data_IF_405063237559
#
_entry.id   IF_405063237559
#
_cell.length_a   1.000
_cell.length_b   1.000
_cell.length_c   1.000
_cell.angle_alpha   90.00
_cell.angle_beta   90.00
_cell.angle_gamma   90.00
#
_symmetry.space_group_name_H-M   'P 1'
#
loop_
_entity.id
_entity.type
_entity.pdbx_description
1 polymer ?
#
# COMPACT_ATOMS: atom_id res chain seq x y z
N UNK A 1 -128.52 147.25 6.61
CA UNK A 1 -127.87 146.13 7.72
C UNK A 1 -127.60 145.02 6.29
N UNK A 2 -126.85 145.16 4.70
CA UNK A 2 -126.73 144.18 4.21
C UNK A 2 -124.92 144.52 3.22
N UNK A 3 -125.08 145.48 2.69
CA UNK A 3 -123.78 146.21 2.16
C UNK A 3 -122.10 146.38 2.71
N UNK A 4 -122.12 146.30 4.19
CA UNK A 4 -121.03 146.21 5.40
C UNK A 4 -120.47 144.52 5.65
N UNK A 5 -121.04 144.02 5.54
CA UNK A 5 -121.12 142.33 5.53
C UNK A 5 -120.47 141.98 3.96
N UNK A 6 -121.00 142.29 3.05
CA UNK A 6 -120.58 141.85 1.53
C UNK A 6 -118.92 142.50 1.14
N UNK A 7 -118.39 143.20 2.11
CA UNK A 7 -117.48 144.21 1.65
C UNK A 7 -116.11 143.29 3.03
N UNK A 8 -116.52 142.99 4.07
CA UNK A 8 -115.84 142.31 5.01
C UNK A 8 -115.72 140.57 4.10
N UNK A 9 -116.52 140.09 3.75
CA UNK A 9 -116.24 139.56 3.22
C UNK A 9 -115.75 139.00 1.93
N UNK A 10 -115.86 140.37 1.22
CA UNK A 10 -114.90 140.43 0.11
C UNK A 10 -113.54 140.63 0.34
N UNK A 11 -113.10 141.35 1.28
CA UNK A 11 -111.70 141.42 2.11
C UNK A 11 -111.02 139.98 2.47
N UNK A 12 -111.85 139.45 3.05
CA UNK A 12 -111.48 138.33 3.80
C UNK A 12 -110.86 137.38 2.71
N UNK A 13 -112.25 136.98 1.64
CA UNK A 13 -112.00 136.21 0.58
C UNK A 13 -110.39 137.01 -0.33
N UNK A 14 -110.46 138.09 -0.60
CA UNK A 14 -108.83 138.67 -1.01
C UNK A 14 -108.03 137.96 -0.12
N UNK A 15 -107.99 138.10 1.44
CA UNK A 15 -106.84 137.52 2.21
C UNK A 15 -106.39 136.37 2.33
N UNK A 16 -107.99 135.51 2.05
CA UNK A 16 -107.68 133.95 1.78
C UNK A 16 -107.17 133.64 0.51
N UNK A 17 -107.80 134.22 -0.77
CA UNK A 17 -107.16 134.04 -1.59
C UNK A 17 -105.44 134.31 -1.90
N UNK A 18 -104.99 135.35 -1.58
CA UNK A 18 -103.43 135.70 -1.63
C UNK A 18 -103.13 134.73 -0.58
N UNK A 19 -103.42 134.63 0.66
CA UNK A 19 -102.80 133.13 1.43
C UNK A 19 -102.23 132.45 0.68
N UNK A 20 -103.85 131.81 0.08
CA UNK A 20 -103.77 130.48 -0.45
C UNK A 20 -102.85 130.39 -1.65
N UNK A 21 -102.88 131.17 -2.41
CA UNK A 21 -101.51 131.72 -3.86
C UNK A 21 -100.22 131.85 -3.17
N UNK A 22 -100.01 131.91 -1.89
CA UNK A 22 -98.95 132.15 -1.49
C UNK A 22 -98.46 130.68 -0.73
N UNK A 23 -99.41 130.21 -0.16
CA UNK A 23 -99.44 128.72 0.40
C UNK A 23 -99.46 127.50 -1.07
N UNK A 24 -99.75 127.63 -1.72
CA UNK A 24 -99.92 127.18 -3.75
C UNK A 24 -98.07 127.57 -3.91
N UNK A 25 -97.46 128.66 -3.67
CA UNK A 25 -96.28 128.96 -4.17
C UNK A 25 -95.21 128.31 -3.47
N UNK A 26 -95.47 128.44 -2.38
CA UNK A 26 -94.49 127.60 -1.24
C UNK A 26 -94.77 125.92 -1.74
N UNK A 27 -95.84 125.70 -1.74
CA UNK A 27 -96.33 123.87 -1.92
C UNK A 27 -95.70 123.79 -3.55
N UNK A 28 -95.72 124.23 -4.51
CA UNK A 28 -95.02 124.35 -5.51
C UNK A 28 -93.25 124.49 -5.60
N UNK A 29 -93.08 125.73 -5.22
CA UNK A 29 -91.23 125.63 -4.68
C UNK A 29 -90.67 124.43 -3.88
N UNK A 30 -91.61 123.82 -3.03
CA UNK A 30 -91.30 122.14 -1.94
C UNK A 30 -91.15 121.64 -3.14
N UNK A 31 -92.18 121.16 -3.66
CA UNK A 31 -92.48 120.22 -5.10
C UNK A 31 -91.68 120.06 -5.97
N UNK A 32 -91.10 121.35 -6.71
CA UNK A 32 -90.22 121.34 -7.29
C UNK A 32 -88.09 121.29 -6.49
N UNK A 33 -88.66 121.77 -5.34
CA UNK A 33 -87.28 121.33 -4.46
C UNK A 33 -87.03 120.04 -4.55
N UNK A 34 -88.13 119.22 -4.26
CA UNK A 34 -88.46 117.60 -3.66
C UNK A 34 -87.93 117.07 -4.95
N UNK A 35 -88.39 117.33 -6.28
CA UNK A 35 -88.48 116.52 -7.31
C UNK A 35 -86.98 116.73 -8.04
N UNK A 36 -86.67 118.05 -7.55
CA UNK A 36 -84.77 118.08 -7.78
C UNK A 36 -83.85 117.49 -6.81
N UNK A 37 -84.46 117.31 -5.68
CA UNK A 37 -83.74 116.10 -4.63
C UNK A 37 -83.90 114.51 -5.25
N UNK A 38 -85.19 114.18 -5.37
CA UNK A 38 -85.16 112.87 -6.11
C UNK A 38 -84.45 112.79 -7.83
N UNK A 39 -84.38 113.64 -8.48
CA UNK A 39 -83.68 113.55 -9.48
C UNK A 39 -81.91 113.57 -8.98
N UNK A 40 -81.54 114.06 -8.46
CA UNK A 40 -80.39 114.25 -8.06
C UNK A 40 -79.92 112.60 -6.85
N UNK A 41 -80.98 112.19 -6.00
CA UNK A 41 -80.86 110.65 -5.71
C UNK A 41 -80.84 110.09 -6.56
N UNK A 42 -81.71 110.37 -7.95
CA UNK A 42 -81.87 109.03 -8.87
C UNK A 42 -80.49 108.33 -9.30
N UNK A 43 -80.13 109.56 -9.69
CA UNK A 43 -78.56 109.96 -9.92
C UNK A 43 -77.71 109.35 -9.17
N UNK A 44 -77.70 109.53 -8.27
CA UNK A 44 -76.81 108.46 -7.16
C UNK A 44 -76.70 107.56 -7.13
N UNK A 45 -78.23 106.97 -6.95
CA UNK A 45 -78.89 105.55 -6.69
C UNK A 45 -77.94 104.79 -7.86
N UNK A 46 -78.13 105.42 -9.71
CA UNK A 46 -77.61 104.92 -10.14
C UNK A 46 -76.29 104.80 -10.72
N UNK A 47 -75.58 106.00 -10.53
CA UNK A 47 -74.25 105.87 -10.21
C UNK A 47 -73.75 104.79 -9.10
N UNK A 48 -74.07 104.54 -7.84
CA UNK A 48 -73.93 103.44 -6.54
C UNK A 48 -73.83 102.13 -7.34
N UNK A 49 -75.27 101.67 -8.10
CA UNK A 49 -75.05 100.65 -9.02
C UNK A 49 -74.59 99.97 -9.70
N UNK A 50 -73.73 101.11 -10.55
CA UNK A 50 -72.84 100.81 -11.23
C UNK A 50 -71.63 100.59 -10.52
N UNK A 51 -71.30 101.32 -9.59
CA UNK A 51 -70.33 101.07 -8.93
C UNK A 51 -70.02 99.52 -8.42
N UNK A 52 -71.05 99.20 -7.84
CA UNK A 52 -71.59 97.73 -7.12
C UNK A 52 -71.28 96.92 -7.91
N UNK A 53 -71.94 96.59 -9.38
CA UNK A 53 -71.24 96.32 -10.31
C UNK A 53 -69.97 95.92 -11.00
N UNK A 54 -69.39 96.96 -10.73
CA UNK A 54 -67.96 96.92 -11.18
C UNK A 54 -67.23 96.45 -9.98
N UNK A 55 -67.57 96.21 -8.68
CA UNK A 55 -67.16 95.87 -7.42
C UNK A 55 -67.15 94.37 -7.72
N UNK A 56 -68.24 94.39 -7.73
CA UNK A 56 -68.91 92.41 -8.11
C UNK A 56 -68.12 92.16 -8.70
N UNK A 57 -67.98 92.47 -10.32
CA UNK A 57 -67.06 92.02 -10.77
C UNK A 57 -65.80 91.56 -11.04
N UNK A 58 -64.87 92.73 -10.41
CA UNK A 58 -63.52 92.84 -9.82
C UNK A 58 -63.27 91.82 -8.90
N UNK A 59 -64.51 91.50 -7.88
CA UNK A 59 -64.24 90.21 -6.57
C UNK A 59 -64.46 88.88 -7.37
N UNK A 60 -65.87 88.96 -8.37
CA UNK A 60 -65.92 87.93 -8.97
C UNK A 60 -64.00 87.47 -10.14
N UNK A 61 -63.70 88.53 -10.17
CA UNK A 61 -62.04 87.85 -11.00
C UNK A 61 -61.14 87.85 -10.32
N UNK A 62 -61.45 88.38 -8.86
CA UNK A 62 -60.25 88.18 -7.84
C UNK A 62 -60.36 86.58 -7.38
N UNK A 63 -61.32 86.43 -7.01
CA UNK A 63 -61.65 85.41 -6.82
C UNK A 63 -61.53 83.73 -7.97
N UNK A 64 -61.64 83.90 -9.11
CA UNK A 64 -61.75 83.55 -10.14
C UNK A 64 -59.96 83.55 -10.55
N UNK A 65 -59.41 84.09 -10.54
CA UNK A 65 -57.62 84.44 -10.12
C UNK A 65 -57.30 83.33 -9.06
N UNK A 66 -57.76 83.65 -8.31
CA UNK A 66 -57.45 82.94 -6.74
C UNK A 66 -57.38 81.48 -6.78
N UNK A 67 -58.77 80.87 -7.29
CA UNK A 67 -59.07 79.82 -7.51
C UNK A 67 -58.04 78.66 -8.62
N UNK A 68 -58.23 79.18 -9.62
CA UNK A 68 -57.06 78.70 -10.85
C UNK A 68 -55.66 79.20 -9.83
N UNK A 69 -55.38 79.78 -9.38
CA UNK A 69 -53.30 79.71 -9.27
C UNK A 69 -54.26 78.57 -7.95
N UNK A 70 -54.97 78.34 -6.78
CA UNK A 70 -55.16 76.91 -5.60
C UNK A 70 -55.27 75.57 -6.88
N UNK A 71 -56.10 75.55 -8.06
CA UNK A 71 -55.98 74.50 -8.82
C UNK A 71 -54.40 74.07 -9.07
N UNK A 72 -53.86 74.91 -9.81
CA UNK A 72 -52.65 74.59 -10.58
C UNK A 72 -51.71 74.21 -9.73
N UNK A 73 -51.37 75.08 -8.16
CA UNK A 73 -51.01 74.63 -7.44
C UNK A 73 -51.41 73.01 -6.68
N UNK A 74 -52.63 72.64 -6.74
CA UNK A 74 -52.93 71.42 -6.14
C UNK A 74 -52.67 70.12 -7.18
N UNK A 75 -52.56 70.76 -8.73
CA UNK A 75 -52.52 69.55 -10.10
C UNK A 75 -50.63 69.56 -9.61
N UNK A 76 -49.28 70.78 -9.74
CA UNK A 76 -48.59 70.44 -9.14
C UNK A 76 -47.98 69.45 -7.95
N UNK A 77 -49.16 70.16 -6.83
CA UNK A 77 -48.45 68.74 -5.48
C UNK A 77 -48.94 67.45 -5.88
N UNK A 78 -50.47 67.30 -6.86
CA UNK A 78 -50.03 66.05 -7.21
C UNK A 78 -49.33 65.64 -7.81
N UNK A 79 -48.82 65.72 -9.09
CA UNK A 79 -47.86 65.27 -9.88
C UNK A 79 -46.80 64.85 -8.88
N UNK A 80 -46.27 65.79 -7.75
CA UNK A 80 -44.94 65.42 -7.33
C UNK A 80 -45.02 64.25 -6.42
N UNK A 81 -46.78 63.99 -5.87
CA UNK A 81 -47.01 62.82 -5.11
C UNK A 81 -46.65 62.05 -5.30
N UNK A 82 -47.55 61.32 -7.13
CA UNK A 82 -47.20 60.49 -7.70
C UNK A 82 -46.01 59.90 -7.98
N UNK A 83 -45.37 61.47 -8.30
CA UNK A 83 -43.45 60.82 -8.69
C UNK A 83 -43.16 60.32 -7.80
N UNK A 84 -43.39 61.18 -6.24
CA UNK A 84 -42.84 60.36 -5.22
C UNK A 84 -42.83 58.91 -4.77
N UNK A 85 -44.36 58.87 -5.18
CA UNK A 85 -45.15 57.25 -5.06
C UNK A 85 -44.28 56.47 -5.55
N UNK A 86 -44.44 56.61 -7.17
CA UNK A 86 -43.34 55.47 -8.09
C UNK A 86 -41.83 55.39 -7.66
N UNK A 87 -41.14 56.46 -7.24
CA UNK A 87 -39.80 56.32 -6.55
C UNK A 87 -39.63 55.69 -5.05
N UNK A 88 -41.01 55.50 -4.43
CA UNK A 88 -40.86 54.72 -3.08
C UNK A 88 -40.82 53.45 -3.47
N UNK A 89 -42.34 53.30 -4.50
CA UNK A 89 -42.34 51.63 -4.97
C UNK A 89 -40.87 50.97 -6.19
N UNK A 90 -40.25 51.86 -6.38
CA UNK A 90 -39.02 51.15 -7.54
C UNK A 90 -38.13 50.95 -6.20
N UNK A 91 -37.41 52.13 -5.26
CA UNK A 91 -36.70 51.50 -4.63
C UNK A 91 -36.81 50.69 -3.56
N UNK A 92 -37.95 50.35 -3.07
CA UNK A 92 -39.16 49.09 -2.28
C UNK A 92 -38.53 48.04 -3.12
N UNK A 93 -38.74 47.95 -4.60
CA UNK A 93 -37.86 46.60 -5.18
C UNK A 93 -36.89 46.27 -5.07
N UNK A 94 -36.08 47.33 -5.94
CA UNK A 94 -34.56 47.34 -5.49
C UNK A 94 -34.21 46.80 -4.20
N UNK A 95 -34.66 47.37 -3.12
CA UNK A 95 -33.96 46.69 -1.96
C UNK A 95 -34.51 45.49 -1.58
N UNK A 96 -35.60 45.01 -1.78
CA UNK A 96 -36.24 43.43 -1.88
C UNK A 96 -35.49 42.30 -2.56
N UNK A 97 -35.08 42.70 -3.75
CA UNK A 97 -34.06 42.19 -4.49
C UNK A 97 -32.43 41.85 -3.96
N UNK A 98 -32.22 42.99 -3.38
CA UNK A 98 -30.44 43.18 -2.65
C UNK A 98 -30.82 42.21 -1.24
N UNK A 99 -31.82 42.22 -0.88
CA UNK A 99 -32.26 41.98 0.58
C UNK A 99 -31.92 40.30 -0.08
N UNK A 100 -32.63 39.56 -1.03
CA UNK A 100 -32.70 38.19 -1.48
C UNK A 100 -31.86 37.78 -2.32
N UNK A 101 -30.52 38.54 -2.78
CA UNK A 101 -29.57 38.30 -2.83
C UNK A 101 -28.34 38.18 -2.27
N UNK A 102 -28.67 38.77 -0.93
CA UNK A 102 -27.89 38.81 0.08
C UNK A 102 -28.46 37.90 1.01
N UNK A 103 -29.39 37.17 1.14
CA UNK A 103 -29.58 36.09 1.79
C UNK A 103 -29.34 34.46 0.89
N UNK A 104 -28.99 35.03 -0.32
CA UNK A 104 -28.22 33.90 -0.98
C UNK A 104 -26.81 33.47 -0.80
N UNK A 105 -25.76 35.20 -0.52
CA UNK A 105 -24.94 35.04 -0.70
C UNK A 105 -23.89 34.51 0.32
N UNK A 106 -24.86 35.35 1.38
CA UNK A 106 -24.93 34.43 2.89
C UNK A 106 -24.99 32.67 2.89
N UNK A 107 -25.63 31.65 2.50
CA UNK A 107 -25.82 31.29 2.21
C UNK A 107 -24.64 29.90 1.64
N UNK A 108 -24.23 30.68 0.61
CA UNK A 108 -22.73 30.34 -0.35
C UNK A 108 -21.32 30.46 0.43
N UNK A 109 -21.36 31.64 1.03
CA UNK A 109 -20.12 31.69 2.27
C UNK A 109 -20.24 31.02 3.08
N UNK A 110 -21.56 30.39 3.99
CA UNK A 110 -21.57 29.21 5.26
C UNK A 110 -20.92 27.84 4.35
N UNK A 111 -21.32 27.43 3.11
CA UNK A 111 -21.08 26.98 2.42
C UNK A 111 -19.78 26.59 2.11
N UNK A 112 -19.03 27.41 2.20
CA UNK A 112 -17.61 27.84 1.31
C UNK A 112 -16.93 27.58 2.74
N UNK A 113 -16.68 27.94 3.94
CA UNK A 113 -16.48 28.18 5.23
C UNK A 113 -16.47 26.54 5.59
N UNK A 114 -17.38 25.50 5.81
CA UNK A 114 -17.08 24.55 5.65
C UNK A 114 -16.01 23.59 5.08
N UNK A 115 -16.24 24.00 3.81
CA UNK A 115 -15.59 23.31 2.67
C UNK A 115 -14.02 23.49 2.79
N UNK A 116 -13.85 25.11 3.45
CA UNK A 116 -12.56 25.50 3.90
C UNK A 116 -12.16 24.66 4.79
N UNK A 117 -12.88 24.79 6.20
CA UNK A 117 -12.70 24.25 7.50
C UNK A 117 -12.17 22.50 6.93
N UNK A 118 -12.53 21.45 6.37
CA UNK A 118 -12.57 20.25 5.25
C UNK A 118 -11.21 20.04 5.08
N UNK A 119 -11.06 21.08 4.19
CA UNK A 119 -10.18 21.27 3.63
C UNK A 119 -8.50 21.34 4.18
N UNK A 120 -9.14 21.83 5.78
CA UNK A 120 -7.80 22.47 6.42
C UNK A 120 -7.35 20.85 7.10
N UNK A 121 -8.54 20.03 7.97
CA UNK A 121 -8.26 18.91 8.51
C UNK A 121 -7.79 18.03 7.70
N UNK A 122 -8.04 18.08 6.01
CA UNK A 122 -7.15 16.69 5.11
C UNK A 122 -5.84 17.31 5.12
N UNK A 123 -5.53 18.36 5.16
CA UNK A 123 -4.19 19.02 4.81
C UNK A 123 -3.66 18.49 6.26
N UNK A 124 -3.76 18.66 7.34
CA UNK A 124 -3.33 18.03 8.82
C UNK A 124 -3.20 16.52 8.57
N UNK A 125 -3.95 16.18 8.61
CA UNK A 125 -4.02 14.07 8.38
C UNK A 125 -2.97 14.10 7.07
N UNK A 126 -2.92 14.68 6.34
CA UNK A 126 -1.78 14.69 5.11
C UNK A 126 -0.46 14.97 5.55
N UNK A 127 -0.22 15.59 6.27
CA UNK A 127 1.38 15.94 7.34
C UNK A 127 1.70 14.75 7.95
N UNK A 128 0.75 13.95 9.13
CA UNK A 128 0.94 13.17 9.34
C UNK A 128 0.94 11.82 8.72
N UNK A 129 0.20 11.72 7.99
CA UNK A 129 0.48 10.59 6.80
C UNK A 129 1.92 10.35 6.03
N UNK A 130 2.44 11.66 5.94
CA UNK A 130 4.02 12.10 4.95
C UNK A 130 4.87 11.71 5.92
N UNK A 131 4.48 12.08 7.51
CA UNK A 131 5.51 11.66 8.24
C UNK A 131 5.80 10.44 8.90
N UNK A 132 4.28 9.67 8.99
CA UNK A 132 4.55 8.14 9.12
C UNK A 132 5.15 7.49 8.31
N UNK A 133 4.96 7.72 6.94
CA UNK A 133 5.51 7.28 5.80
C UNK A 133 7.05 7.27 5.64
N UNK A 134 7.57 8.85 5.87
CA UNK A 134 8.54 9.01 6.08
C UNK A 134 9.67 7.87 6.96
N UNK A 135 9.23 7.97 8.53
CA UNK A 135 9.58 6.89 9.48
C UNK A 135 9.52 5.53 9.36
N UNK A 136 8.79 4.94 8.44
CA UNK A 136 8.32 3.39 8.02
C UNK A 136 9.36 3.13 6.85
N UNK A 137 9.69 3.92 5.88
CA UNK A 137 10.90 3.80 4.69
C UNK A 137 12.41 4.24 6.06
N UNK A 138 12.44 5.00 6.82
CA UNK A 138 13.86 4.66 7.36
C UNK A 138 13.81 3.16 7.93
N UNK A 139 12.78 2.92 8.95
CA UNK A 139 12.50 1.46 9.33
C UNK A 139 13.02 0.23 8.27
N UNK A 140 12.59 0.33 6.93
CA UNK A 140 12.48 -0.72 6.11
C UNK A 140 13.89 -0.51 5.82
N UNK A 141 14.54 0.70 5.75
CA UNK A 141 15.85 0.54 4.90
C UNK A 141 16.73 -0.16 6.08
N UNK A 142 16.89 0.17 7.35
CA UNK A 142 17.51 -0.72 8.22
C UNK A 142 17.14 -2.03 8.21
N UNK A 143 15.96 -2.42 8.26
CA UNK A 143 16.09 -3.63 8.48
C UNK A 143 16.24 -4.67 6.76
N UNK A 144 16.33 -3.83 5.81
CA UNK A 144 17.04 -4.36 4.77
C UNK A 144 18.35 -4.58 4.80
N UNK A 145 18.88 -3.45 5.67
CA UNK A 145 20.77 -3.57 5.55
C UNK A 145 20.86 -4.68 6.49
N UNK A 146 20.43 -4.80 7.85
CA UNK A 146 20.39 -5.86 8.88
C UNK A 146 20.12 -7.11 8.28
N UNK A 147 19.01 -7.35 7.04
CA UNK A 147 19.09 -8.83 6.73
C UNK A 147 20.21 -9.11 5.77
N UNK A 148 20.78 -7.88 4.84
CA UNK A 148 21.81 -8.36 3.86
C UNK A 148 23.11 -8.62 4.56
N UNK A 149 23.17 -7.87 5.63
CA UNK A 149 24.67 -8.16 6.82
C UNK A 149 24.56 -9.44 7.42
N UNK A 150 23.49 -10.24 8.04
CA UNK A 150 23.29 -11.83 8.09
C UNK A 150 23.39 -12.29 7.25
N UNK A 151 22.57 -12.29 6.04
CA UNK A 151 22.68 -13.29 5.25
C UNK A 151 24.22 -13.55 4.86
N UNK A 152 25.26 -12.19 4.28
CA UNK A 152 26.78 -12.38 4.13
C UNK A 152 27.11 -13.43 5.41
N UNK A 153 27.07 -12.64 6.76
CA UNK A 153 27.38 -13.58 7.67
C UNK A 153 27.29 -15.07 8.02
N UNK A 154 25.64 -15.36 7.89
CA UNK A 154 25.72 -16.78 7.89
C UNK A 154 26.43 -17.13 6.26
N UNK A 155 26.58 -16.72 5.20
CA UNK A 155 27.61 -17.43 4.07
C UNK A 155 29.00 -17.69 4.02
N UNK A 156 29.32 -16.70 4.89
CA UNK A 156 30.80 -17.26 5.71
C UNK A 156 30.90 -18.02 6.69
N UNK A 157 29.80 -18.46 7.36
CA UNK A 157 29.94 -19.27 8.59
C UNK A 157 30.08 -20.66 8.07
N UNK A 158 29.17 -20.74 7.26
CA UNK A 158 28.81 -21.75 6.39
C UNK A 158 30.23 -22.43 5.74
N UNK A 159 30.85 -21.19 4.68
CA UNK A 159 32.31 -21.79 4.54
C UNK A 159 33.29 -21.96 5.69
N UNK A 160 33.17 -21.75 6.17
CA UNK A 160 34.05 -21.66 7.47
C UNK A 160 33.60 -23.16 7.97
N UNK A 161 32.07 -23.71 8.69
CA UNK A 161 32.33 -25.28 8.85
C UNK A 161 32.68 -26.08 8.32
N UNK A 162 32.45 -26.00 6.75
CA UNK A 162 32.75 -26.73 5.84
C UNK A 162 34.52 -26.83 5.96
N UNK A 163 35.28 -25.98 5.90
CA UNK A 163 36.58 -25.95 6.00
C UNK A 163 37.43 -26.42 7.24
N UNK A 164 36.42 -26.04 8.92
CA UNK A 164 36.99 -26.89 9.85
C UNK A 164 36.60 -28.07 10.32
N UNK A 165 35.37 -28.49 9.44
CA UNK A 165 35.02 -29.54 8.96
C UNK A 165 36.14 -30.81 8.78
N UNK A 166 36.69 -30.16 7.48
CA UNK A 166 37.50 -30.87 6.80
C UNK A 166 38.83 -30.99 7.35
N UNK A 167 39.09 -30.00 7.87
CA UNK A 167 40.80 -30.45 8.63
C UNK A 167 40.64 -31.02 9.94
N UNK A 168 39.32 -31.08 10.69
CA UNK A 168 39.30 -32.47 11.80
C UNK A 168 39.19 -33.09 11.16
N UNK A 169 38.89 -33.74 10.09
CA UNK A 169 38.64 -35.23 9.24
C UNK A 169 40.27 -35.31 8.61
N UNK A 170 40.88 -34.32 8.04
CA UNK A 170 42.17 -34.37 7.44
C UNK A 170 43.03 -34.83 8.67
N UNK A 171 43.18 -33.80 9.80
CA UNK A 171 43.32 -34.12 11.37
C UNK A 171 43.26 -35.67 11.99
N UNK A 172 42.26 -36.51 11.75
CA UNK A 172 41.98 -37.83 12.16
C UNK A 172 42.32 -38.93 11.19
N UNK A 173 43.16 -38.23 9.87
CA UNK A 173 43.78 -39.01 8.81
C UNK A 173 43.04 -39.60 7.70
N UNK A 174 43.38 -39.58 6.77
CA UNK A 174 42.85 -39.96 5.24
C UNK A 174 42.43 -41.70 5.71
N UNK A 175 43.15 -42.42 6.03
CA UNK A 175 42.94 -43.76 6.33
C UNK A 175 42.65 -44.35 7.62
N UNK A 176 41.65 -44.77 7.61
CA UNK A 176 40.98 -44.99 9.45
C UNK A 176 40.98 -46.67 9.51
N UNK A 177 41.38 -47.35 10.58
CA UNK A 177 41.12 -48.87 10.92
C UNK A 177 40.49 -48.68 11.72
N UNK A 178 39.70 -49.23 11.95
CA UNK A 178 38.18 -50.11 12.97
C UNK A 178 38.30 -51.33 13.16
N UNK A 179 38.61 -51.80 14.70
CA UNK A 179 38.57 -53.26 14.66
C UNK A 179 37.24 -53.39 15.12
N UNK A 180 36.53 -54.48 15.06
CA UNK A 180 35.12 -54.63 15.69
C UNK A 180 35.58 -55.96 16.16
N UNK A 181 35.44 -56.45 17.41
CA UNK A 181 35.46 -57.48 17.77
C UNK A 181 33.55 -58.14 18.23
N UNK A 182 33.46 -58.89 17.29
CA UNK A 182 31.86 -59.82 16.79
C UNK A 182 31.38 -60.43 18.13
N UNK A 183 30.36 -60.72 18.76
CA UNK A 183 29.96 -61.68 20.40
C UNK A 183 29.87 -63.21 19.43
N UNK A 184 30.24 -63.83 20.67
CA UNK A 184 30.50 -65.38 20.21
C UNK A 184 29.14 -66.01 19.90
N UNK A 185 28.97 -66.74 18.59
CA UNK A 185 27.48 -67.12 17.78
C UNK A 185 27.16 -68.30 19.31
N UNK A 186 25.93 -68.19 18.53
CA UNK A 186 24.92 -69.89 19.52
C UNK A 186 25.82 -71.12 19.60
N UNK A 187 26.36 -71.70 18.40
CA UNK A 187 27.30 -72.85 18.23
C UNK A 187 28.27 -72.77 19.15
N UNK A 188 28.95 -71.64 19.34
CA UNK A 188 30.79 -71.25 19.69
C UNK A 188 30.14 -71.73 21.68
N UNK A 189 29.18 -70.62 21.74
CA UNK A 189 28.12 -70.32 23.34
C UNK A 189 28.50 -72.19 23.45
N UNK A 190 27.42 -73.21 22.65
CA UNK A 190 27.43 -74.54 23.36
C UNK A 190 28.38 -75.46 23.77
N UNK A 191 29.50 -75.15 22.23
CA UNK A 191 30.66 -75.66 22.18
C UNK A 191 31.82 -74.92 23.83
N UNK A 192 31.46 -74.00 24.13
CA UNK A 192 31.81 -73.16 25.41
C UNK A 192 33.21 -72.67 25.16
N UNK A 193 33.16 -72.56 23.56
CA UNK A 193 34.41 -71.48 23.48
C UNK A 193 34.65 -69.93 23.80
N UNK A 194 35.69 -69.43 24.18
CA UNK A 194 36.15 -68.47 25.11
C UNK A 194 36.50 -67.43 24.08
N UNK A 195 36.33 -66.26 24.32
CA UNK A 195 37.03 -65.15 23.71
C UNK A 195 38.71 -65.01 23.38
N UNK A 196 39.41 -64.86 22.62
CA UNK A 196 40.61 -64.89 22.96
C UNK A 196 41.52 -63.74 22.99
N UNK A 197 40.39 -62.57 22.14
CA UNK A 197 40.60 -61.16 21.57
C UNK A 197 39.68 -60.11 22.66
N UNK A 198 40.56 -59.58 23.54
CA UNK A 198 39.75 -58.02 24.18
C UNK A 198 39.77 -56.83 24.10
N UNK A 199 38.73 -55.84 24.48
CA UNK A 199 39.54 -54.87 23.99
C UNK A 199 40.00 -54.18 25.25
N UNK A 200 41.08 -53.00 25.41
CA UNK A 200 41.18 -53.52 26.66
C UNK A 200 40.71 -51.54 26.57
N UNK A 201 40.59 -50.94 25.69
CA UNK A 201 40.35 -49.52 25.75
C UNK A 201 39.76 -49.40 24.57
N UNK A 202 39.28 -48.16 23.93
CA UNK A 202 38.57 -47.84 23.14
C UNK A 202 39.72 -47.67 21.66
N UNK A 203 40.99 -48.11 22.14
CA UNK A 203 41.64 -47.57 20.78
C UNK A 203 42.62 -48.87 20.42
N UNK A 204 42.53 -49.78 22.08
CA UNK A 204 43.29 -51.18 22.08
C UNK A 204 43.04 -52.78 21.77
N UNK A 205 43.23 -53.35 21.20
CA UNK A 205 42.84 -54.78 21.39
C UNK A 205 43.99 -55.21 21.78
N UNK A 206 43.72 -56.46 22.64
CA UNK A 206 44.60 -57.45 23.12
C UNK A 206 44.74 -58.75 23.45
N UNK A 207 45.26 -59.62 22.67
CA UNK A 207 45.38 -61.24 22.52
C UNK A 207 46.29 -62.06 23.21
N UNK A 208 46.33 -63.22 23.60
CA UNK A 208 47.35 -64.14 24.10
C UNK A 208 48.43 -64.01 23.14
N UNK A 209 49.92 -64.27 22.99
CA UNK A 209 50.85 -64.15 22.72
C UNK A 209 52.02 -65.19 23.17
N UNK A 210 53.10 -65.31 22.42
CA UNK A 210 53.76 -66.58 23.05
C UNK A 210 54.47 -66.38 24.02
N UNK A 211 54.69 -67.10 25.12
CA UNK A 211 55.62 -67.16 26.38
C UNK A 211 54.38 -66.51 27.13
N UNK A 212 53.33 -66.33 27.82
CA UNK A 212 52.47 -65.71 28.88
C UNK A 212 52.12 -64.41 28.32
N UNK A 213 52.77 -63.85 27.52
CA UNK A 213 53.02 -62.66 27.25
C UNK A 213 51.38 -61.87 26.56
N UNK A 214 50.72 -60.91 26.72
CA UNK A 214 49.55 -60.78 25.82
C UNK A 214 50.29 -59.66 24.60
N UNK A 215 49.47 -59.57 23.65
CA UNK A 215 50.05 -59.16 22.16
C UNK A 215 48.83 -58.07 22.30
N UNK A 216 49.20 -56.20 21.91
CA UNK A 216 48.16 -55.04 21.76
C UNK A 216 48.62 -54.61 20.43
N UNK A 217 47.04 -54.45 19.91
CA UNK A 217 47.07 -53.56 18.44
C UNK A 217 46.80 -52.02 18.64
N UNK A 218 46.70 -51.04 18.59
CA UNK A 218 46.27 -50.36 18.19
C UNK A 218 45.33 -49.90 16.92
N UNK A 219 44.45 -49.13 16.97
CA UNK A 219 43.35 -48.86 15.90
C UNK A 219 42.83 -47.25 16.32
N UNK A 220 42.58 -46.90 15.50
CA UNK A 220 41.42 -45.45 15.69
C UNK A 220 40.28 -45.63 16.20
N UNK A 221 39.49 -46.63 16.32
CA UNK A 221 38.42 -47.30 16.88
C UNK A 221 38.42 -48.81 17.16
N UNK A 222 38.22 -49.22 18.16
CA UNK A 222 37.88 -50.35 19.10
C UNK A 222 36.37 -50.88 19.18
N UNK A 223 35.58 -51.60 18.54
CA UNK A 223 34.13 -51.85 18.99
C UNK A 223 34.41 -53.33 19.40
N UNK A 224 34.10 -53.16 20.57
CA UNK A 224 33.49 -54.65 21.54
C UNK A 224 32.38 -55.32 20.81
N UNK A 225 32.06 -56.75 22.02
CA UNK A 225 31.17 -57.63 21.62
C UNK A 225 29.80 -57.25 21.83
N UNK A 226 29.31 -55.69 22.73
CA UNK A 226 28.08 -54.93 22.89
C UNK A 226 28.43 -54.17 22.21
N UNK A 227 29.10 -53.46 21.43
CA UNK A 227 28.55 -52.32 20.36
C UNK A 227 27.90 -52.29 18.86
N UNK A 228 26.50 -52.32 19.43
CA UNK A 228 25.84 -52.22 18.31
C UNK A 228 25.65 -51.28 17.16
N UNK A 229 25.42 -51.90 15.46
CA UNK A 229 25.38 -51.70 14.42
C UNK A 229 25.19 -49.90 14.12
N UNK A 230 24.23 -49.18 15.58
CA UNK A 230 24.43 -47.88 15.81
C UNK A 230 25.56 -47.02 16.02
N UNK A 231 26.38 -47.94 16.65
CA UNK A 231 27.18 -47.22 17.90
C UNK A 231 28.65 -47.01 16.59
N UNK A 232 28.67 -48.28 15.33
CA UNK A 232 29.64 -48.24 14.33
C UNK A 232 29.21 -47.43 13.03
N UNK A 233 27.69 -47.35 13.17
CA UNK A 233 27.28 -46.20 12.43
C UNK A 233 27.60 -44.85 12.75
N UNK A 234 26.86 -44.16 14.06
CA UNK A 234 27.38 -43.40 14.79
C UNK A 234 28.76 -42.99 14.30
N UNK A 235 29.80 -43.84 14.46
CA UNK A 235 31.21 -43.42 14.02
C UNK A 235 31.68 -43.31 12.33
N UNK A 236 30.95 -43.68 11.92
CA UNK A 236 30.58 -43.78 9.82
C UNK A 236 30.19 -43.05 9.54
N UNK A 237 29.46 -41.99 10.47
CA UNK A 237 28.24 -41.28 9.69
C UNK A 237 28.47 -40.14 8.88
N UNK A 238 29.54 -39.46 9.10
CA UNK A 238 30.60 -38.32 9.08
C UNK A 238 30.90 -38.82 7.69
N UNK A 239 31.39 -39.56 7.35
CA UNK A 239 31.71 -40.31 6.22
C UNK A 239 30.29 -40.01 4.74
N UNK A 240 29.49 -40.81 4.80
CA UNK A 240 28.14 -40.15 4.48
C UNK A 240 28.02 -38.85 4.25
N UNK A 241 28.53 -37.95 5.20
CA UNK A 241 28.14 -36.30 5.06
C UNK A 241 29.51 -36.18 3.79
N UNK A 242 30.90 -36.34 4.29
CA UNK A 242 31.86 -36.05 3.29
C UNK A 242 31.50 -36.45 1.76
N UNK A 243 30.82 -37.43 1.59
CA UNK A 243 30.33 -37.79 0.40
C UNK A 243 29.55 -37.19 -0.22
N UNK A 244 28.71 -36.54 0.38
CA UNK A 244 27.59 -35.39 -0.21
C UNK A 244 28.25 -34.59 -0.49
N UNK A 245 29.21 -33.68 0.75
CA UNK A 245 30.52 -32.31 0.28
C UNK A 245 31.33 -33.03 -0.88
N UNK A 246 30.93 -33.95 -1.68
CA UNK A 246 32.23 -34.50 -2.46
C UNK A 246 33.65 -34.71 -2.93
N UNK A 247 33.80 -35.42 -1.58
CA UNK A 247 34.88 -36.14 -1.16
C UNK A 247 34.84 -37.73 -1.45
N UNK A 248 35.24 -38.49 -2.51
CA UNK A 248 35.85 -39.85 -2.42
C UNK A 248 35.92 -40.37 -0.88
N UNK A 249 34.34 -41.52 -0.96
CA UNK A 249 34.70 -41.96 0.44
C UNK A 249 34.31 -43.85 0.29
N UNK A 250 35.61 -44.26 0.66
CA UNK A 250 35.88 -45.90 0.38
C UNK A 250 35.85 -46.70 2.05
N UNK A 251 34.86 -47.49 2.14
CA UNK A 251 34.46 -48.30 3.36
C UNK A 251 34.49 -49.93 3.23
N UNK A 252 35.30 -50.72 3.45
CA UNK A 252 35.94 -52.38 3.23
C UNK A 252 35.81 -52.64 4.73
N UNK A 253 35.14 -53.83 4.42
CA UNK A 253 35.52 -54.64 6.05
C UNK A 253 35.93 -56.17 5.29
N UNK A 254 37.48 -56.31 6.11
CA UNK A 254 38.59 -56.81 6.48
C UNK A 254 38.36 -58.24 7.55
N UNK A 255 38.82 -59.58 7.07
CA UNK A 255 38.59 -60.34 8.07
C UNK A 255 38.39 -61.79 7.27
N UNK A 256 38.73 -62.87 8.46
CA UNK A 256 38.22 -64.36 8.19
C UNK A 256 36.95 -64.37 7.61
N UNK A 257 36.29 -65.43 6.67
CA UNK A 257 34.95 -65.69 6.59
C UNK A 257 34.50 -66.44 8.05
N UNK A 258 33.51 -65.21 8.60
CA UNK A 258 32.95 -65.51 9.51
C UNK A 258 33.07 -64.62 10.83
N UNK A 259 33.69 -63.92 10.62
CA UNK A 259 34.24 -62.88 11.31
C UNK A 259 33.61 -61.80 11.59
N UNK A 260 32.15 -61.83 10.78
CA UNK A 260 31.09 -61.08 10.73
C UNK A 260 31.73 -59.46 9.98
N UNK A 261 31.96 -59.28 8.79
CA UNK A 261 31.96 -58.69 7.53
C UNK A 261 30.51 -58.11 6.81
N UNK A 262 29.99 -59.50 6.49
CA UNK A 262 28.69 -58.99 6.18
C UNK A 262 28.06 -58.20 7.08
N UNK A 263 28.09 -58.71 8.45
CA UNK A 263 26.99 -58.67 9.24
C UNK A 263 27.25 -57.03 9.65
N UNK A 264 28.66 -56.57 9.65
CA UNK A 264 28.78 -55.13 9.50
C UNK A 264 28.30 -54.19 8.43
N UNK A 265 28.40 -54.69 7.11
CA UNK A 265 28.49 -54.20 5.90
C UNK A 265 26.37 -54.02 5.68
N UNK A 266 25.80 -55.10 5.52
CA UNK A 266 24.54 -55.32 5.26
C UNK A 266 23.79 -55.34 6.66
N UNK A 267 24.47 -55.84 7.81
CA UNK A 267 23.75 -56.27 8.90
C UNK A 267 22.27 -57.43 8.32
N UNK A 268 21.31 -57.53 9.30
CA UNK A 268 19.89 -58.41 9.34
C UNK A 268 19.07 -57.47 9.12
N UNK A 269 17.77 -57.98 8.58
CA UNK A 269 17.07 -56.82 9.00
C UNK A 269 16.48 -56.35 10.19
N UNK A 270 16.54 -57.06 11.35
CA UNK A 270 16.28 -56.80 12.99
C UNK A 270 17.57 -55.84 13.35
N UNK A 271 18.66 -55.93 12.72
CA UNK A 271 19.88 -55.01 12.80
C UNK A 271 20.72 -54.39 11.53
N UNK A 272 20.06 -53.40 10.76
CA UNK A 272 20.80 -53.30 9.73
C UNK A 272 22.45 -52.53 9.94
N UNK A 273 22.83 -52.76 8.73
CA UNK A 273 24.24 -52.43 8.89
C UNK A 273 24.77 -51.52 8.27
N UNK A 274 25.68 -51.30 8.09
CA UNK A 274 26.37 -49.76 7.28
C UNK A 274 25.55 -49.21 5.98
N UNK A 275 25.52 -50.09 5.35
CA UNK A 275 24.88 -50.19 4.24
C UNK A 275 23.43 -49.39 4.30
N UNK A 276 22.11 -49.80 4.54
CA UNK A 276 21.10 -49.77 4.79
C UNK A 276 20.99 -48.04 5.33
N UNK A 277 21.75 -47.87 6.68
CA UNK A 277 21.84 -46.45 7.15
C UNK A 277 22.49 -45.97 6.40
N UNK A 278 23.22 -45.67 6.21
CA UNK A 278 24.19 -44.87 4.79
C UNK A 278 23.30 -44.43 3.94
N UNK A 279 22.42 -45.03 3.16
CA UNK A 279 21.38 -45.18 2.48
C UNK A 279 20.44 -44.09 2.80
N UNK A 280 19.98 -44.24 4.03
CA UNK A 280 18.48 -44.02 4.55
C UNK A 280 18.99 -42.51 4.65
N UNK A 281 20.53 -41.91 5.64
CA UNK A 281 20.98 -40.95 5.88
C UNK A 281 21.47 -39.92 4.49
N UNK A 282 21.81 -40.51 3.84
CA UNK A 282 21.92 -39.75 2.29
C UNK A 282 20.60 -39.22 1.87
N UNK A 283 20.01 -39.88 1.77
CA UNK A 283 18.43 -39.66 1.52
C UNK A 283 18.11 -38.24 2.16
N UNK A 284 18.21 -38.47 3.60
CA UNK A 284 17.49 -37.27 4.58
C UNK A 284 18.62 -36.22 4.08
N UNK A 285 20.16 -36.48 3.94
CA UNK A 285 20.68 -34.98 3.35
C UNK A 285 20.05 -34.59 2.42
N UNK A 286 19.95 -35.57 1.34
CA UNK A 286 19.32 -34.87 -0.29
C UNK A 286 18.17 -34.08 0.22
N UNK A 287 16.90 -34.68 1.03
CA UNK A 287 15.76 -34.11 0.85
C UNK A 287 15.94 -32.66 2.13
N UNK A 288 16.79 -32.38 2.49
CA UNK A 288 17.68 -31.04 3.51
C UNK A 288 17.58 -30.09 2.59
N UNK A 289 18.48 -30.81 1.62
CA UNK A 289 19.77 -29.79 0.76
C UNK A 289 18.95 -29.68 -1.12
N UNK A 290 17.17 -30.35 -0.41
CA UNK A 290 16.95 -30.19 -2.42
C UNK A 290 16.58 -29.42 -3.29
N UNK A 291 17.04 -28.14 -2.88
CA UNK A 291 17.00 -27.36 -3.94
C UNK A 291 18.70 -26.95 -4.43
N UNK A 292 19.45 -27.67 -4.03
CA UNK A 292 20.94 -27.14 -4.10
C UNK A 292 21.58 -28.26 -5.11
N UNK A 293 21.19 -29.85 -5.16
CA UNK A 293 22.10 -30.68 -5.52
C UNK A 293 20.98 -31.85 -6.52
N UNK A 294 21.53 -32.33 -7.14
CA UNK A 294 21.36 -33.58 -8.30
C UNK A 294 21.85 -34.66 -7.55
N UNK A 295 21.43 -35.63 -7.55
CA UNK A 295 21.59 -37.24 -7.11
C UNK A 295 21.94 -37.74 -8.24
N UNK A 296 22.43 -39.26 -8.09
CA UNK A 296 22.49 -40.36 -9.15
C UNK A 296 22.81 -41.41 -8.32
N UNK A 297 22.62 -42.57 -8.14
CA UNK A 297 22.63 -43.80 -7.72
C UNK A 297 23.02 -44.62 -8.67
N UNK A 298 23.77 -45.51 -8.52
CA UNK A 298 24.55 -47.03 -9.53
C UNK A 298 24.39 -48.16 -8.41
N UNK A 299 23.83 -49.11 -9.08
CA UNK A 299 23.87 -50.46 -8.41
C UNK A 299 24.76 -51.34 -9.18
N UNK A 300 25.90 -51.48 -9.54
CA UNK A 300 26.89 -52.31 -9.77
C UNK A 300 26.88 -53.66 -8.88
N UNK A 301 25.93 -54.83 -9.66
CA UNK A 301 25.57 -55.68 -9.00
C UNK A 301 26.53 -56.86 -10.01
N UNK A 302 27.57 -57.25 -9.34
CA UNK A 302 28.68 -58.61 -10.62
C UNK A 302 27.61 -59.56 -10.30
N UNK A 303 27.35 -59.55 -11.54
CA UNK A 303 26.83 -61.03 -11.84
C UNK A 303 26.73 -61.29 -13.58
N UNK A 304 27.30 -62.41 -14.10
CA UNK A 304 27.50 -62.25 -15.80
C UNK A 304 26.43 -62.03 -16.53
N UNK A 305 26.87 -61.86 -17.87
CA UNK A 305 26.41 -61.61 -19.26
C UNK A 305 26.12 -60.55 -19.88
N UNK A 306 26.91 -59.90 -20.72
CA UNK A 306 26.71 -58.98 -21.39
C UNK A 306 25.69 -57.85 -21.61
N UNK A 307 26.62 -56.54 -21.92
CA UNK A 307 26.60 -55.74 -23.30
C UNK A 307 25.65 -54.55 -23.45
N UNK A 308 26.16 -53.20 -22.96
CA UNK A 308 25.83 -52.01 -23.73
C UNK A 308 24.47 -51.23 -23.68
N UNK A 309 24.65 -50.41 -23.35
CA UNK A 309 24.87 -48.69 -23.95
C UNK A 309 24.33 -47.52 -22.81
N UNK A 310 25.48 -46.63 -23.19
CA UNK A 310 25.33 -45.61 -22.88
C UNK A 310 24.58 -45.23 -21.73
N UNK A 311 24.90 -44.74 -20.49
CA UNK A 311 24.83 -43.56 -19.45
C UNK A 311 25.77 -42.68 -18.74
N UNK A 312 26.78 -42.05 -18.85
CA UNK A 312 28.33 -42.19 -18.10
C UNK A 312 27.94 -41.00 -16.96
N UNK A 313 27.26 -40.73 -15.57
CA UNK A 313 27.48 -40.09 -14.85
C UNK A 313 28.35 -40.89 -12.89
N UNK A 314 29.14 -40.53 -12.56
CA UNK A 314 30.03 -41.14 -11.75
C UNK A 314 29.44 -40.50 -10.30
N UNK A 315 28.93 -41.16 -9.36
CA UNK A 315 29.04 -40.79 -7.59
C UNK A 315 30.12 -42.00 -7.34
N UNK A 316 30.90 -42.12 -7.37
CA UNK A 316 31.50 -43.05 -5.93
C UNK A 316 31.76 -42.02 -5.11
N UNK A 317 31.44 -42.56 -4.21
CA UNK A 317 32.09 -43.73 -3.33
C UNK A 317 31.44 -44.62 -2.21
N UNK A 318 30.83 -45.50 -2.71
CA UNK A 318 30.78 -46.88 -1.77
C UNK A 318 30.66 -47.97 -2.16
N UNK A 319 31.68 -48.09 -2.55
CA UNK A 319 32.07 -49.70 -3.21
C UNK A 319 32.48 -50.61 -2.14
N UNK A 320 31.20 -51.42 -1.59
CA UNK A 320 31.32 -51.95 -0.53
C UNK A 320 31.90 -53.29 -0.77
N UNK A 321 33.13 -53.79 -0.78
CA UNK A 321 34.10 -54.85 -1.15
C UNK A 321 33.89 -55.78 0.28
N UNK A 322 33.67 -57.03 0.34
CA UNK A 322 33.38 -57.98 1.12
C UNK A 322 34.57 -59.03 0.63
N UNK A 323 35.87 -58.86 0.90
CA UNK A 323 36.90 -60.07 -0.25
C UNK A 323 37.46 -61.03 0.37
N UNK A 324 37.40 -62.52 -0.17
CA UNK A 324 38.34 -63.38 0.12
C UNK A 324 39.14 -64.00 -1.44
N UNK A 325 40.89 -63.00 -1.22
CA UNK A 325 41.62 -63.22 -2.04
C UNK A 325 41.75 -63.30 -3.40
N UNK A 326 41.59 -61.85 -3.81
CA UNK A 326 42.01 -61.10 -4.84
C UNK A 326 41.96 -59.65 -5.37
N UNK A 327 43.06 -59.04 -5.32
CA UNK A 327 43.48 -57.76 -5.43
C UNK A 327 42.79 -57.00 -6.50
N UNK A 328 41.46 -56.01 -6.20
CA UNK A 328 40.97 -54.67 -7.47
C UNK A 328 41.38 -53.42 -6.33
N UNK A 329 41.86 -52.59 -7.08
CA UNK A 329 42.40 -51.30 -7.08
C UNK A 329 41.62 -50.65 -8.25
N UNK A 330 40.21 -49.59 -7.38
CA UNK A 330 39.40 -48.95 -7.78
C UNK A 330 40.26 -47.59 -8.24
N UNK A 331 40.27 -47.08 -9.57
CA UNK A 331 40.59 -45.86 -10.09
C UNK A 331 39.85 -44.43 -9.67
N UNK A 332 40.69 -43.77 -9.33
CA UNK A 332 40.05 -42.52 -8.85
C UNK A 332 39.77 -41.58 -9.83
N UNK A 333 38.94 -40.35 -9.23
CA UNK A 333 38.75 -38.89 -9.94
C UNK A 333 37.56 -39.44 -10.96
N UNK A 334 36.68 -38.13 -11.05
CA UNK A 334 36.26 -36.54 -10.51
C UNK A 334 34.80 -36.24 -10.15
N UNK A 335 34.52 -35.04 -9.73
CA UNK A 335 33.25 -34.90 -9.99
C UNK A 335 32.81 -33.26 -10.87
N UNK A 336 31.80 -33.46 -11.79
CA UNK A 336 30.89 -32.35 -13.11
C UNK A 336 30.26 -31.76 -11.88
N UNK A 337 30.01 -30.20 -11.92
CA UNK A 337 28.92 -28.97 -11.75
C UNK A 337 28.08 -29.37 -13.17
N UNK A 338 26.65 -29.55 -12.41
CA UNK A 338 25.93 -29.13 -13.74
C UNK A 338 25.87 -27.40 -14.25
N UNK A 339 25.86 -27.91 -15.78
CA UNK A 339 25.48 -26.50 -16.20
C UNK A 339 24.29 -26.28 -16.63
N UNK A 340 23.52 -25.09 -17.37
CA UNK A 340 21.89 -25.46 -17.26
C UNK A 340 21.37 -25.83 -18.28
N UNK A 341 22.25 -26.72 -19.11
CA UNK A 341 22.10 -27.70 -20.49
C UNK A 341 21.81 -28.87 -20.58
N UNK A 342 21.56 -29.30 -18.80
CA UNK A 342 21.64 -31.06 -18.85
C UNK A 342 19.94 -30.90 -18.81
N UNK A 343 19.03 -30.13 -18.96
CA UNK A 343 17.47 -30.85 -19.02
C UNK A 343 17.10 -30.81 -20.91
N UNK A 344 17.74 -30.81 -21.90
CA UNK A 344 17.53 -30.96 -23.08
C UNK A 344 17.87 -32.55 -23.68
N UNK A 345 18.90 -32.75 -22.65
CA UNK A 345 19.26 -34.56 -23.60
C UNK A 345 18.51 -35.56 -23.31
N UNK A 346 17.57 -35.33 -21.95
CA UNK A 346 16.65 -36.14 -21.39
C UNK A 346 15.35 -36.15 -22.90
N UNK A 347 15.01 -35.62 -23.56
CA UNK A 347 14.17 -35.06 -25.01
C UNK A 347 14.18 -35.86 -26.23
N UNK A 348 15.21 -36.49 -26.25
CA UNK A 348 15.97 -37.05 -27.40
C UNK A 348 15.74 -38.73 -27.42
N UNK A 349 16.25 -39.43 -26.30
CA UNK A 349 16.35 -40.73 -25.66
C UNK A 349 15.14 -41.05 -25.82
N UNK A 350 13.46 -40.84 -26.50
CA UNK A 350 12.39 -41.39 -26.42
C UNK A 350 12.11 -41.86 -27.35
N UNK A 351 13.14 -41.74 -28.67
CA UNK A 351 13.02 -42.40 -30.30
C UNK A 351 14.03 -42.95 -30.43
N UNK A 352 13.30 -44.36 -30.17
CA UNK A 352 14.81 -45.11 -30.45
C UNK A 352 15.30 -45.13 -32.32
N UNK A 353 16.28 -44.64 -32.75
CA UNK A 353 16.66 -45.31 -34.16
C UNK A 353 18.88 -45.12 -33.54
N UNK A 354 18.97 -46.45 -33.47
CA UNK A 354 20.59 -46.09 -32.95
C UNK A 354 21.43 -45.61 -34.50
N UNK A 355 22.35 -44.58 -34.49
CA UNK A 355 23.51 -44.00 -35.20
C UNK A 355 24.65 -44.88 -35.55
N UNK A 356 25.28 -45.44 -36.38
CA UNK A 356 26.41 -46.34 -37.04
C UNK A 356 27.65 -45.83 -36.16
N UNK A 357 28.11 -47.30 -35.63
CA UNK A 357 29.63 -47.61 -35.11
C UNK A 357 30.57 -46.71 -36.18
N UNK A 358 31.23 -45.70 -35.87
CA UNK A 358 32.64 -45.82 -36.79
C UNK A 358 33.59 -46.18 -35.65
N UNK A 359 34.61 -46.95 -36.20
CA UNK A 359 36.26 -47.79 -35.21
C UNK A 359 36.78 -46.66 -36.10
N UNK A 360 38.37 -46.63 -34.95
CA UNK A 360 39.36 -45.88 -34.97
C UNK A 360 39.61 -45.07 -34.28
N UNK A 361 40.70 -44.95 -33.58
CA UNK A 361 41.67 -45.55 -34.08
C UNK A 361 43.38 -46.17 -33.06
N UNK A 362 44.03 -47.03 -32.71
CA UNK A 362 45.32 -47.28 -32.18
C UNK A 362 46.44 -46.34 -31.61
N UNK A 363 46.76 -46.03 -30.72
CA UNK A 363 47.88 -45.65 -30.68
C UNK A 363 49.06 -46.10 -29.53
N UNK A 364 50.01 -46.90 -30.01
CA UNK A 364 51.14 -47.87 -29.54
C UNK A 364 52.04 -46.50 -29.27
N UNK A 365 53.36 -47.21 -28.75
CA UNK A 365 54.09 -46.96 -27.61
C UNK A 365 55.34 -46.52 -27.79
N UNK A 366 55.81 -45.38 -26.51
CA UNK A 366 57.58 -44.99 -26.87
C UNK A 366 57.88 -43.92 -25.32
N UNK A 367 58.73 -43.89 -24.62
CA UNK A 367 59.95 -44.69 -24.70
C UNK A 367 60.69 -44.02 -23.75
N UNK A 368 61.62 -45.00 -22.86
CA UNK A 368 62.85 -44.90 -22.21
C UNK A 368 64.08 -44.47 -22.75
N UNK A 369 64.59 -43.52 -22.54
CA UNK A 369 66.27 -43.43 -23.37
C UNK A 369 66.82 -42.99 -22.12
N UNK A 370 67.68 -44.29 -22.09
CA UNK A 370 69.08 -43.72 -21.22
C UNK A 370 70.03 -44.03 -22.19
N UNK A 371 70.97 -43.05 -22.03
CA UNK A 371 72.20 -43.67 -22.91
C UNK A 371 73.43 -42.11 -22.22
N UNK A 372 74.14 -42.24 -21.88
CA UNK A 372 75.49 -41.25 -21.75
C UNK A 372 76.07 -41.65 -20.56
N UNK A 373 77.29 -42.72 -20.21
CA UNK A 373 78.13 -42.68 -21.06
C UNK A 373 79.83 -42.81 -20.17
N UNK A 374 80.93 -43.26 -20.55
CA UNK A 374 82.12 -43.28 -20.85
C UNK A 374 82.90 -44.09 -19.82
N UNK A 375 83.70 -45.00 -20.82
CA UNK A 375 85.29 -44.96 -20.09
C UNK A 375 85.55 -45.97 -19.61
N UNK A 376 86.63 -47.25 -20.05
CA UNK A 376 87.48 -47.60 -18.50
C UNK A 376 87.74 -48.99 -19.36
#
# INVERSE_FOLDING_TARGET
MKIYSQLILFVLLKQTIRKLQEDLKIYTNELQASKDTIKSLLKEKLLLEQKIQIFEKKKKDEISMMINNYEDKRQNFALKITEFEQKLVSTAEVLRVAESTIATRNIEIDALHDNLKELQELRDMKEDIDRKNEQTALILKRQGSQLAELEALYKEELVLRKRYYNIIEDMKGKIRVFCRLRPLNEKEIAEKKKNVVFSVDEFTVEHPWKDEKSKQHIYDRVFGQNDSQEDVFADTKYLVQSAVDGYNVCIFAYGQTGSGKTFTIYGSESHPGLTPRATAELFRLVDRDSSKFFFSLKDDVLNDGCLNQDALIRVSVFEWIVQDDLWIVPDIVTKNRAGPEAGSLLQEAKQGVPPPLIAAHMWGPHGRFEEGGLGG
#
